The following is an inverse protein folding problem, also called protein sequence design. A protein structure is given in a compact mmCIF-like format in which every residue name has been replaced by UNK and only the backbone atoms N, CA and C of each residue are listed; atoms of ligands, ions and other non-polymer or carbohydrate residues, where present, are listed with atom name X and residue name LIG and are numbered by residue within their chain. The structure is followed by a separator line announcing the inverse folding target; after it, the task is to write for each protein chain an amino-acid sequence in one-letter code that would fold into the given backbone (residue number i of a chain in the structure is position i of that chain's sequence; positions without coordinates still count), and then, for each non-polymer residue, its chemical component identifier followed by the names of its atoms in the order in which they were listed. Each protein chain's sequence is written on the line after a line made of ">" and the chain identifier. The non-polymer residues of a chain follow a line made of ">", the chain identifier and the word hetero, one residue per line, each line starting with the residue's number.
data_IF_386509324684
#
_entry.id   IF_386509324684
#
_cell.length_a   1.000
_cell.length_b   1.000
_cell.length_c   1.000
_cell.angle_alpha   90.00
_cell.angle_beta   90.00
_cell.angle_gamma   90.00
#
_symmetry.space_group_name_H-M   'P 1'
#
loop_
_entity.id
_entity.type
_entity.pdbx_description
1 polymer ?
#
# COMPACT_ATOMS: atom_id res chain seq x y z
N UNK A 1 25.64 13.67 13.12
CA UNK A 1 24.57 12.77 12.19
C UNK A 1 23.23 13.51 11.80
N UNK A 2 23.21 14.20 10.43
CA UNK A 2 22.06 15.02 9.82
C UNK A 2 21.33 14.10 9.52
N UNK A 3 20.05 13.50 10.10
CA UNK A 3 18.90 13.77 9.50
C UNK A 3 18.87 13.99 8.21
N UNK A 4 18.84 13.41 7.40
CA UNK A 4 18.41 14.07 5.96
C UNK A 4 16.75 14.24 5.37
N UNK A 5 16.64 15.15 5.49
CA UNK A 5 15.52 15.57 5.02
C UNK A 5 14.84 14.52 3.76
N UNK A 6 13.87 13.86 4.09
CA UNK A 6 13.10 13.12 3.33
C UNK A 6 13.08 14.15 1.91
N UNK A 7 12.87 13.71 0.71
CA UNK A 7 12.17 14.58 -0.22
C UNK A 7 10.83 14.20 -0.61
N UNK A 8 10.17 15.16 -1.25
CA UNK A 8 8.44 14.61 -1.51
C UNK A 8 8.48 13.17 -2.20
N UNK A 9 9.66 13.45 -3.12
CA UNK A 9 10.00 11.94 -3.98
C UNK A 9 9.64 10.81 -3.06
N UNK A 10 10.73 10.52 -1.93
CA UNK A 10 10.62 9.39 -0.79
C UNK A 10 9.91 9.37 -0.33
N UNK A 11 8.60 10.10 0.14
CA UNK A 11 7.71 10.18 0.86
C UNK A 11 6.77 9.47 0.09
N UNK A 12 6.24 9.92 -1.22
CA UNK A 12 5.42 9.53 -2.18
C UNK A 12 5.48 8.21 -2.37
N UNK A 13 7.31 7.42 -2.59
CA UNK A 13 7.02 6.26 -2.48
C UNK A 13 6.48 5.37 -1.22
N UNK A 14 7.13 5.71 -0.04
CA UNK A 14 6.56 5.79 1.09
C UNK A 14 5.09 5.09 1.33
N UNK A 15 4.52 6.14 0.61
CA UNK A 15 3.08 6.14 0.52
C UNK A 15 2.11 5.14 -0.08
N UNK A 16 3.00 4.92 -1.02
CA UNK A 16 2.99 3.27 -2.47
C UNK A 16 3.12 2.60 -1.58
N UNK A 17 4.06 2.23 -1.09
CA UNK A 17 4.54 1.06 -0.38
C UNK A 17 3.69 0.84 0.71
N UNK A 18 3.23 1.58 1.77
CA UNK A 18 1.94 1.39 2.81
C UNK A 18 0.71 1.14 2.26
N UNK A 19 0.30 1.58 0.56
CA UNK A 19 -1.19 0.75 0.14
C UNK A 19 -0.73 -0.03 0.08
N UNK A 20 0.59 -0.45 -0.96
CA UNK A 20 0.60 -2.05 -0.66
C UNK A 20 0.84 -2.98 -0.19
N UNK A 21 0.82 -2.97 0.99
CA UNK A 21 0.95 -3.87 2.37
C UNK A 21 -0.46 -3.43 2.94
N UNK A 22 -1.12 -2.67 2.38
CA UNK A 22 -3.02 -2.15 2.66
C UNK A 22 -3.78 -3.44 2.39
N UNK A 23 -3.63 -2.92 0.81
CA UNK A 23 -4.20 -3.95 -0.21
C UNK A 23 -3.99 -5.48 -0.01
N UNK A 24 -2.70 -6.04 -0.17
CA UNK A 24 -2.32 -7.13 0.60
C UNK A 24 -3.10 -7.59 1.92
N UNK A 25 -3.44 -6.83 2.95
CA UNK A 25 -3.92 -7.10 4.33
C UNK A 25 -5.48 -7.36 4.00
N UNK A 26 -6.02 -6.31 3.40
CA UNK A 26 -7.33 -6.77 3.07
C UNK A 26 -7.57 -7.77 2.65
N UNK A 27 -6.51 -8.19 0.98
CA UNK A 27 -6.66 -9.30 0.00
C UNK A 27 -7.04 -10.59 1.03
N UNK A 28 -5.99 -10.85 2.06
CA UNK A 28 -5.90 -11.79 2.86
C UNK A 28 -7.04 -12.08 3.62
N UNK A 29 -6.70 -11.03 4.02
CA UNK A 29 -8.35 -10.97 5.61
C UNK A 29 -9.66 -11.53 4.39
N UNK A 30 -9.93 -11.36 3.45
CA UNK A 30 -11.15 -11.12 2.38
C UNK A 30 -10.93 -13.18 2.41
N UNK A 31 -9.84 -13.76 1.49
CA UNK A 31 -9.94 -14.77 1.31
C UNK A 31 -9.84 -15.87 2.38
N UNK A 32 -9.05 -15.63 3.51
CA UNK A 32 -10.09 -16.22 5.54
C UNK A 32 -11.00 -16.13 5.45
N UNK A 33 -12.13 -15.51 4.86
CA UNK A 33 -13.56 -14.99 4.99
C UNK A 33 -14.03 -14.18 6.24
N UNK A 34 -12.72 -13.34 6.61
CA UNK A 34 -13.64 -12.06 7.31
C UNK A 34 -14.54 -11.40 6.98
N UNK A 35 -15.64 -10.90 7.66
CA UNK A 35 -16.54 -9.64 7.48
C UNK A 35 -15.36 -8.19 7.25
N UNK A 36 -16.68 -7.62 6.46
CA UNK A 36 -16.03 -6.38 6.00
C UNK A 36 -15.45 -5.50 7.38
N UNK A 37 -16.48 -5.75 8.66
CA UNK A 37 -16.28 -4.74 9.83
C UNK A 37 -15.04 -5.44 10.39
N UNK A 38 -14.80 -6.62 10.58
CA UNK A 38 -13.40 -6.83 11.19
C UNK A 38 -12.35 -6.80 10.45
N UNK A 39 -12.34 -6.50 8.91
CA UNK A 39 -11.26 -6.36 8.10
C UNK A 39 -11.01 -4.39 8.20
N UNK A 40 -11.65 -4.11 8.21
CA UNK A 40 -11.66 -1.97 8.33
C UNK A 40 -11.06 -1.95 9.55
N UNK A 41 -11.49 -2.66 11.09
CA UNK A 41 -11.29 -2.54 12.38
C UNK A 41 -9.48 -2.72 11.94
N UNK A 42 -9.28 -3.76 11.88
CA UNK A 42 -8.24 -4.87 12.26
C UNK A 42 -6.97 -3.51 11.36
N UNK A 43 -7.37 -3.56 10.32
CA UNK A 43 -6.34 -2.58 9.17
C UNK A 43 -6.47 -1.32 9.34
N UNK A 44 -7.53 -0.74 9.82
CA UNK A 44 -7.72 0.78 10.65
C UNK A 44 -8.02 1.67 9.01
N UNK A 45 -8.64 0.92 7.99
CA UNK A 45 -9.33 2.06 6.74
C UNK A 45 -11.05 1.46 6.75
N UNK A 46 -11.73 2.35 6.30
CA UNK A 46 -12.70 2.53 5.80
C UNK A 46 -13.85 1.56 5.39
N UNK A 47 -14.45 0.82 5.89
CA UNK A 47 -15.69 -0.51 5.05
C UNK A 47 -15.59 -0.29 3.84
N UNK A 48 -15.88 0.75 3.36
CA UNK A 48 -15.85 1.56 1.76
C UNK A 48 -14.57 1.12 0.88
N UNK A 49 -13.31 1.14 1.60
CA UNK A 49 -12.35 1.09 1.01
C UNK A 49 -11.94 -0.30 0.81
N UNK A 50 -12.70 -1.41 2.20
CA UNK A 50 -11.96 -2.76 2.41
C UNK A 50 -13.45 -3.37 0.73
N UNK A 51 -14.32 -2.66 0.81
CA UNK A 51 -15.05 -3.42 -0.38
C UNK A 51 -14.36 -3.32 -2.03
N UNK A 52 -13.61 -1.72 -1.85
CA UNK A 52 -13.21 -1.45 -3.14
C UNK A 52 -12.12 -1.91 -3.59
N UNK A 53 -11.60 -2.74 -2.57
CA UNK A 53 -10.17 -3.43 -2.51
C UNK A 53 -9.94 -4.84 -3.68
N UNK A 54 -9.75 -5.03 -4.72
CA UNK A 54 -9.59 -5.61 -5.81
C UNK A 54 -8.18 -6.23 -5.77
N UNK A 55 -8.09 -8.05 -6.07
CA UNK A 55 -6.35 -8.23 -6.88
C UNK A 55 -5.72 -7.30 -7.65
N UNK A 56 -6.62 -6.49 -8.44
CA UNK A 56 -5.96 -5.87 -10.15
C UNK A 56 -5.57 -4.94 -8.82
N UNK A 57 -6.33 -3.92 -8.00
CA UNK A 57 -5.56 -2.80 -7.66
C UNK A 57 -4.29 -3.02 -6.70
N UNK A 58 -4.28 -4.22 -6.02
CA UNK A 58 -2.60 -4.33 -5.98
C UNK A 58 -1.78 -4.93 -6.70
N UNK A 59 -1.99 -5.61 -8.01
CA UNK A 59 -1.33 -6.04 -8.91
C UNK A 59 -0.73 -4.59 -9.46
N UNK A 60 -1.56 -3.52 -9.87
CA UNK A 60 -1.00 -1.89 -10.28
C UNK A 60 -0.30 -1.35 -9.45
N UNK A 61 -0.88 -1.19 -8.16
CA UNK A 61 0.12 -0.76 -6.96
C UNK A 61 1.49 -1.30 -6.76
N UNK A 62 1.76 -2.15 -6.76
CA UNK A 62 2.85 -3.84 -6.95
C UNK A 62 4.10 -2.71 -7.88
N UNK A 63 3.70 -2.60 -9.43
CA UNK A 63 4.39 -2.34 -10.69
C UNK A 63 4.52 -1.19 -10.94
N UNK A 64 4.10 0.16 -9.86
CA UNK A 64 4.27 1.17 -9.87
C UNK A 64 5.01 1.50 -8.42
N UNK A 65 5.07 0.68 -7.52
CA UNK A 65 5.93 0.76 -6.68
C UNK A 65 7.28 0.40 -6.80
N UNK A 66 7.86 -0.77 -7.74
CA UNK A 66 8.57 -1.45 -8.02
C UNK A 66 9.11 -0.20 -8.95
N UNK A 67 8.38 0.02 -9.89
CA UNK A 67 8.64 0.96 -10.84
C UNK A 67 9.52 2.47 -10.52
N UNK A 68 8.87 3.22 -9.60
CA UNK A 68 9.54 4.28 -8.51
C UNK A 68 10.37 3.78 -7.36
N UNK A 69 10.28 2.62 -7.36
CA UNK A 69 11.90 2.60 -6.32
C UNK A 69 12.68 2.13 -6.87
N UNK A 70 12.97 1.73 -8.37
CA UNK A 70 14.29 0.88 -8.97
C UNK A 70 14.59 2.22 -9.67
N UNK A 71 13.41 3.88 -9.74
CA UNK A 71 13.72 5.41 -10.48
C UNK A 71 14.47 5.84 -9.25
N UNK A 72 14.53 5.69 -7.97
CA UNK A 72 14.67 6.09 -6.57
C UNK A 72 15.72 5.57 -6.52
N UNK A 73 16.33 4.28 -6.64
CA UNK A 73 17.57 3.64 -6.34
C UNK A 73 18.54 3.93 -7.55
N UNK A 74 18.34 4.76 -8.59
CA UNK A 74 18.84 4.79 -9.92
C UNK A 74 19.32 5.98 -9.53
N UNK A 75 19.02 6.99 -8.73
CA UNK A 75 19.47 8.35 -8.61
C UNK A 75 19.38 9.49 -9.48
N UNK A 76 17.75 9.64 -9.98
CA UNK A 76 17.28 10.79 -10.47
C UNK A 76 17.20 11.30 -9.57
#
# INVERSE_FOLDING_TARGET
>A
MVQGTMSAFEYFVKQLDYQVQTLEMILSMKEEGKSVEEISEFVGVSPTEVNKARPKHLEVAKEDLNRYQRRLKRGL
#
